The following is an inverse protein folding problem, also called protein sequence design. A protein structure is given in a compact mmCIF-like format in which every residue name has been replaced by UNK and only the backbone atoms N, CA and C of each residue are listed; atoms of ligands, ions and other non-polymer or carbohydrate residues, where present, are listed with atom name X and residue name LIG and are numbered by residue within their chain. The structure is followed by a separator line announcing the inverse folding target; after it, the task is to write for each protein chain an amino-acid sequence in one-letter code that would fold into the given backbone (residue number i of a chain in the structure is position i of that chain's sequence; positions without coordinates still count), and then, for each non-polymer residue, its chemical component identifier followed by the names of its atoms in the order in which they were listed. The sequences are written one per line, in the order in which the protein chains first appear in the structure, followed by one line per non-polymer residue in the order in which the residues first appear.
data_IF_739828741085
#
_entry.id   IF_739828741085
#
_cell.length_a   1.000
_cell.length_b   1.000
_cell.length_c   1.000
_cell.angle_alpha   90.00
_cell.angle_beta   90.00
_cell.angle_gamma   90.00
#
_symmetry.space_group_name_H-M   'P 1'
#
loop_
_entity.id
_entity.type
_entity.pdbx_description
1 polymer ?
#
# COMPACT_ATOMS: atom_id res chain seq x y z
N UNK A 1 10.29 14.30 7.21
CA UNK A 1 9.98 13.70 8.36
C UNK A 1 10.33 14.73 9.24
N UNK A 2 10.30 15.12 9.94
CA UNK A 2 10.56 16.23 11.41
C UNK A 2 10.40 15.75 12.60
N UNK A 3 11.83 15.28 13.02
CA UNK A 3 11.53 14.47 14.58
C UNK A 3 12.16 15.50 15.21
N UNK A 4 11.48 16.07 16.66
CA UNK A 4 12.08 16.50 17.88
C UNK A 4 12.16 17.85 17.00
N UNK A 5 11.43 18.52 15.89
CA UNK A 5 11.57 19.36 15.39
C UNK A 5 12.97 19.68 14.95
N UNK A 6 13.94 19.06 14.23
CA UNK A 6 15.01 18.98 13.54
C UNK A 6 14.47 18.61 12.29
N UNK A 7 15.56 19.42 11.16
CA UNK A 7 15.13 19.07 9.63
C UNK A 7 15.51 17.61 9.52
N UNK A 8 15.14 17.04 8.24
CA UNK A 8 15.41 15.89 7.89
C UNK A 8 16.88 16.22 7.56
N UNK A 9 17.96 15.49 7.71
CA UNK A 9 18.41 15.09 7.21
C UNK A 9 18.76 14.81 5.85
N UNK A 10 19.80 15.17 4.65
CA UNK A 10 19.56 14.96 3.01
C UNK A 10 18.41 15.71 1.99
N UNK A 11 17.13 16.44 2.82
CA UNK A 11 16.16 16.70 2.12
C UNK A 11 16.68 17.97 1.22
N UNK A 12 17.50 18.93 1.33
CA UNK A 12 17.84 19.77 0.34
C UNK A 12 18.65 19.36 -0.89
N UNK A 13 18.87 18.07 -1.02
CA UNK A 13 19.46 17.09 -1.94
C UNK A 13 18.89 17.00 -3.07
N UNK A 14 17.86 16.42 -2.27
CA UNK A 14 16.45 16.41 -3.11
C UNK A 14 15.61 17.48 -4.03
N UNK A 15 15.59 18.80 -3.15
CA UNK A 15 14.82 20.11 -3.16
C UNK A 15 15.68 21.01 -3.96
N UNK A 16 16.90 21.02 -4.01
CA UNK A 16 17.97 21.26 -5.25
C UNK A 16 18.27 20.89 -6.66
N UNK A 17 17.71 19.78 -6.40
CA UNK A 17 17.58 19.14 -7.92
C UNK A 17 17.07 19.75 -9.40
N UNK A 18 17.20 20.02 -9.90
CA UNK A 18 16.35 21.20 -10.95
C UNK A 18 15.42 20.46 -11.73
N UNK A 19 15.66 18.73 -12.10
CA UNK A 19 14.87 17.72 -12.69
C UNK A 19 14.07 17.11 -11.61
N UNK A 20 13.19 17.26 -11.01
CA UNK A 20 12.31 16.55 -10.16
C UNK A 20 11.05 16.37 -10.48
N UNK A 21 10.33 14.54 -10.12
CA UNK A 21 9.30 14.73 -10.45
C UNK A 21 8.59 14.58 -8.89
N UNK A 22 7.13 15.01 -8.43
CA UNK A 22 6.90 15.12 -7.23
C UNK A 22 5.24 14.81 -7.60
N UNK A 23 4.78 13.69 -6.84
CA UNK A 23 3.54 12.99 -6.43
C UNK A 23 3.08 12.87 -4.92
N UNK A 24 2.37 14.01 -4.62
CA UNK A 24 1.53 13.71 -3.40
C UNK A 24 0.61 12.44 -3.02
N UNK A 25 0.73 11.29 -2.70
CA UNK A 25 -0.05 10.09 -2.25
C UNK A 25 -0.26 10.25 -0.89
N UNK A 26 -1.24 9.51 -0.72
CA UNK A 26 -1.92 9.11 0.37
C UNK A 26 -1.64 7.92 1.13
N UNK A 27 -1.48 8.31 2.74
CA UNK A 27 -0.91 7.36 3.37
C UNK A 27 -2.08 6.54 3.91
N UNK A 28 -1.65 5.46 5.21
CA UNK A 28 -2.52 4.29 5.53
C UNK A 28 -3.79 4.77 5.76
N UNK A 29 -5.20 5.34 4.84
CA UNK A 29 -6.26 5.84 5.32
C UNK A 29 -7.13 5.02 6.02
N UNK A 30 -6.42 3.78 6.63
CA UNK A 30 -7.75 3.07 7.89
C UNK A 30 -6.62 3.66 9.41
N UNK A 31 -5.83 4.54 9.44
CA UNK A 31 -4.96 4.34 10.17
C UNK A 31 -4.73 6.11 10.40
N UNK A 32 -4.64 6.93 9.65
CA UNK A 32 -4.55 8.12 9.39
C UNK A 32 -5.37 9.22 8.65
N UNK A 33 -5.72 10.15 9.50
CA UNK A 33 -6.79 10.95 8.68
C UNK A 33 -6.02 11.86 8.12
N UNK A 34 -6.69 12.27 6.57
CA UNK A 34 -6.07 13.04 5.91
C UNK A 34 -4.75 12.78 5.52
N UNK A 35 -3.63 11.67 5.76
CA UNK A 35 -1.99 11.96 5.81
C UNK A 35 -1.75 11.76 4.28
N UNK A 36 -1.02 12.40 3.73
CA UNK A 36 0.00 12.66 2.54
C UNK A 36 1.20 12.82 3.16
N UNK A 37 2.25 11.97 1.77
CA UNK A 37 3.39 12.44 1.79
C UNK A 37 3.74 12.73 0.07
N UNK A 38 4.71 13.48 0.24
CA UNK A 38 5.54 14.10 -1.18
C UNK A 38 6.05 12.69 -1.78
N UNK A 39 5.62 11.95 -2.99
CA UNK A 39 7.04 11.38 -3.83
C UNK A 39 7.95 11.69 -4.45
N UNK A 40 9.00 12.05 -4.23
CA UNK A 40 9.86 12.34 -4.90
C UNK A 40 11.32 11.95 -5.85
N UNK A 41 11.06 11.94 -6.89
CA UNK A 41 12.46 11.28 -7.28
C UNK A 41 13.22 12.68 -8.92
N UNK A 42 14.41 12.71 -8.19
CA UNK A 42 15.26 13.75 -8.34
C UNK A 42 15.86 12.92 -9.33
N UNK A 43 16.50 13.48 -10.49
CA UNK A 43 17.90 12.72 -11.44
C UNK A 43 19.19 13.97 -11.50
N UNK A 44 20.17 13.35 -11.38
CA UNK A 44 21.12 14.65 -11.38
C UNK A 44 22.06 13.50 -12.64
N UNK A 45 22.78 14.61 -13.12
CA UNK A 45 24.11 14.12 -14.26
C UNK A 45 25.01 14.18 -13.14
N UNK A 46 25.31 14.94 -12.03
CA UNK A 46 26.67 15.38 -11.21
C UNK A 46 26.86 14.23 -10.15
N UNK A 47 27.97 13.67 -10.01
CA UNK A 47 28.74 12.87 -8.60
C UNK A 47 27.69 13.69 -7.45
N UNK A 48 27.29 12.82 -6.98
CA UNK A 48 26.49 12.99 -5.54
C UNK A 48 27.59 12.93 -4.82
N UNK A 49 27.98 13.50 -3.99
CA UNK A 49 28.95 12.93 -2.21
C UNK A 49 28.24 12.28 -1.83
N UNK A 50 28.43 10.73 -1.66
CA UNK A 50 27.89 9.63 -0.78
C UNK A 50 28.05 10.06 0.63
N UNK A 51 26.88 10.34 1.49
CA UNK A 51 26.84 10.16 3.05
C UNK A 51 27.00 8.43 3.59
N UNK A 52 28.06 8.82 4.94
CA UNK A 52 27.56 7.53 5.29
C UNK A 52 26.25 6.99 5.59
N UNK A 53 25.99 5.48 5.36
CA UNK A 53 24.72 5.05 5.50
C UNK A 53 23.92 4.86 4.01
N UNK A 54 24.32 5.87 2.89
CA UNK A 54 23.60 5.82 1.33
C UNK A 54 24.89 4.88 0.20
N UNK A 55 24.08 4.22 -0.50
CA UNK A 55 24.98 3.87 -1.31
C UNK A 55 24.05 3.94 -2.88
N UNK A 56 24.70 4.10 -4.05
CA UNK A 56 24.23 3.77 -5.23
C UNK A 56 24.00 1.96 -5.45
N UNK A 57 22.68 1.60 -6.03
CA UNK A 57 22.32 0.81 -6.45
C UNK A 57 21.37 0.83 -8.02
N UNK A 58 21.88 -0.08 -8.60
CA UNK A 58 21.52 -0.67 -10.43
C UNK A 58 19.94 -0.74 -9.80
N UNK A 59 19.39 -0.82 -11.34
CA UNK A 59 18.04 -1.48 -11.20
C UNK A 59 17.66 -2.96 -11.62
N UNK A 60 18.97 -3.77 -11.78
CA UNK A 60 18.93 -5.27 -11.29
C UNK A 60 19.40 -5.41 -10.01
N UNK A 61 19.71 -4.73 -8.76
CA UNK A 61 20.14 -4.69 -7.38
C UNK A 61 18.89 -4.59 -7.03
N UNK A 62 18.19 -3.51 -7.73
CA UNK A 62 17.15 -3.41 -7.14
C UNK A 62 15.70 -4.26 -6.82
N UNK A 63 15.72 -5.29 -8.02
CA UNK A 63 14.77 -6.21 -8.45
C UNK A 63 15.23 -6.60 -7.32
N UNK A 64 16.45 -7.22 -7.44
CA UNK A 64 16.97 -8.39 -6.49
C UNK A 64 16.49 -8.36 -4.98
N UNK A 65 16.42 -6.92 -4.80
CA UNK A 65 16.31 -6.59 -3.13
C UNK A 65 14.80 -6.40 -3.01
N UNK A 66 13.78 -6.14 -4.11
CA UNK A 66 12.32 -6.05 -4.10
C UNK A 66 12.28 -7.87 -3.72
N UNK A 67 13.05 -8.71 -4.02
CA UNK A 67 12.66 -10.35 -4.15
C UNK A 67 12.79 -10.72 -2.19
N UNK A 68 13.43 -9.72 -1.65
CA UNK A 68 13.99 -9.97 -0.41
C UNK A 68 13.53 -9.37 0.43
N UNK A 69 12.93 -10.66 1.96
CA UNK A 69 11.89 -10.45 2.78
C UNK A 69 12.69 -8.80 3.99
N UNK A 70 11.90 -7.92 4.18
CA UNK A 70 11.89 -7.04 5.14
C UNK A 70 13.75 -6.30 4.23
N UNK A 71 13.60 -5.83 3.23
CA UNK A 71 14.94 -5.20 2.98
C UNK A 71 14.82 -4.26 2.42
N UNK A 72 13.27 -3.65 1.62
CA UNK A 72 13.10 -2.99 1.30
C UNK A 72 11.95 -2.00 1.96
N UNK A 73 12.18 -0.91 1.94
CA UNK A 73 11.17 -0.16 2.89
C UNK A 73 10.18 0.43 1.76
N UNK A 74 8.81 0.30 2.48
CA UNK A 74 7.33 0.60 2.32
C UNK A 74 7.59 1.84 1.31
N UNK A 75 7.83 3.03 1.82
CA UNK A 75 7.64 4.17 0.92
C UNK A 75 9.13 4.55 -0.16
N UNK A 76 9.85 3.51 -0.05
CA UNK A 76 10.70 3.08 -1.98
C UNK A 76 9.65 2.45 -2.75
N UNK A 77 8.90 1.82 -2.01
CA UNK A 77 7.92 0.84 -3.30
C UNK A 77 7.11 1.76 -3.81
N UNK A 78 6.46 3.17 -2.38
CA UNK A 78 5.39 4.11 -3.06
C UNK A 78 5.90 4.93 -3.70
N UNK A 79 7.55 5.63 -3.56
CA UNK A 79 7.82 5.98 -4.91
C UNK A 79 7.92 5.16 -6.18
N UNK A 80 8.88 4.21 -6.29
CA UNK A 80 8.71 3.89 -7.43
C UNK A 80 7.01 3.15 -8.44
N UNK A 81 6.26 2.88 -7.64
CA UNK A 81 4.80 2.97 -8.21
C UNK A 81 4.63 4.04 -8.91
N UNK A 82 4.80 5.69 -8.65
CA UNK A 82 4.60 6.84 -8.86
C UNK A 82 4.91 7.09 -10.58
N UNK A 83 6.47 6.15 -10.41
CA UNK A 83 7.52 6.38 -11.90
C UNK A 83 7.55 5.53 -12.68
N UNK A 84 6.21 4.17 -12.67
CA UNK A 84 6.59 3.20 -13.76
C UNK A 84 6.35 4.20 -14.59
N UNK A 85 6.87 3.86 -15.97
CA UNK A 85 6.60 3.75 -17.00
C UNK A 85 5.81 3.16 -18.19
N UNK A 86 5.05 4.12 -18.74
CA UNK A 86 3.38 3.24 -19.58
C UNK A 86 3.84 2.29 -20.40
N UNK A 87 3.20 1.22 -20.75
CA UNK A 87 3.68 0.22 -22.02
C UNK A 87 2.94 0.96 -23.26
N UNK A 88 3.63 1.11 -23.92
CA UNK A 88 3.18 2.02 -25.22
C UNK A 88 1.97 0.89 -26.07
N UNK A 89 1.99 -0.64 -25.42
CA UNK A 89 0.98 -1.60 -26.69
C UNK A 89 0.22 -1.77 -25.09
N UNK A 90 -0.17 -0.84 -24.28
CA UNK A 90 -1.55 -1.20 -23.22
C UNK A 90 -2.61 -1.29 -24.25
N UNK A 91 -3.50 -1.98 -23.96
CA UNK A 91 -5.32 -2.04 -24.39
C UNK A 91 -6.24 -2.55 -23.50
N UNK A 92 -6.53 -1.31 -22.93
CA UNK A 92 -7.55 -1.42 -22.12
C UNK A 92 -9.24 -2.01 -22.27
N UNK A 93 -9.62 -2.49 -21.87
CA UNK A 93 -10.90 -3.43 -21.67
C UNK A 93 -11.94 -2.29 -21.39
N UNK A 94 -11.57 -1.65 -20.50
CA UNK A 94 -12.64 -0.29 -20.29
C UNK A 94 -11.68 1.57 -20.41
N UNK A 95 -12.78 1.92 -21.13
CA UNK A 95 -12.08 3.25 -21.55
C UNK A 95 -12.17 4.26 -20.33
N UNK A 96 -11.44 5.07 -20.52
CA UNK A 96 -10.99 6.20 -19.00
C UNK A 96 -12.26 7.11 -18.65
N UNK A 97 -13.46 6.43 -19.88
CA UNK A 97 -14.69 7.60 -19.32
C UNK A 97 -15.65 6.36 -18.94
N UNK A 98 -15.50 5.50 -19.23
CA UNK A 98 -16.25 4.04 -18.14
C UNK A 98 -15.63 4.23 -16.91
N UNK A 99 -14.46 4.37 -16.23
CA UNK A 99 -13.47 4.04 -15.43
C UNK A 99 -14.59 5.40 -14.40
N UNK A 100 -14.57 6.41 -15.02
CA UNK A 100 -14.98 7.73 -14.29
C UNK A 100 -16.45 7.59 -13.77
N UNK A 101 -17.46 7.29 -15.17
CA UNK A 101 -19.23 6.56 -14.51
C UNK A 101 -18.66 5.79 -13.40
N UNK A 102 -18.04 4.86 -13.51
CA UNK A 102 -18.22 3.54 -12.53
C UNK A 102 -17.91 4.23 -11.26
N UNK A 103 -17.27 5.12 -10.97
CA UNK A 103 -16.69 5.70 -9.78
C UNK A 103 -17.72 6.80 -9.58
N UNK A 104 -18.40 7.91 -10.45
CA UNK A 104 -19.44 8.37 -9.85
C UNK A 104 -20.58 7.63 -9.13
N UNK A 105 -21.25 6.38 -10.51
CA UNK A 105 -21.75 5.35 -9.86
C UNK A 105 -21.77 4.98 -8.18
N UNK A 106 -20.45 4.27 -7.78
CA UNK A 106 -19.98 3.85 -7.00
C UNK A 106 -20.54 5.37 -5.62
N UNK A 107 -19.61 6.51 -5.70
CA UNK A 107 -19.91 7.46 -4.88
C UNK A 107 -21.06 8.08 -4.23
N UNK A 108 -22.10 7.39 -5.36
CA UNK A 108 -23.92 8.15 -5.21
C UNK A 108 -24.10 6.91 -3.85
N UNK A 109 -23.65 5.26 -4.46
CA UNK A 109 -24.51 4.65 -3.96
C UNK A 109 -23.77 4.35 -2.64
N UNK A 110 -22.62 4.16 -2.33
CA UNK A 110 -21.76 4.41 -1.10
C UNK A 110 -21.02 5.19 -0.57
N UNK A 111 -21.66 5.76 0.81
CA UNK A 111 -21.03 6.69 1.63
C UNK A 111 -20.28 6.03 2.67
N UNK A 112 -18.81 7.13 3.72
CA UNK A 112 -18.47 7.07 4.88
C UNK A 112 -18.60 8.41 5.31
N UNK A 113 -19.62 8.72 6.20
CA UNK A 113 -19.37 9.44 7.12
C UNK A 113 -18.36 9.71 8.29
N UNK A 114 -18.16 10.50 8.87
CA UNK A 114 -16.48 10.22 10.16
C UNK A 114 -17.03 11.22 10.87
N UNK A 115 -16.78 11.19 11.87
CA UNK A 115 -16.91 12.37 13.09
C UNK A 115 -15.85 12.53 14.20
N UNK A 116 -15.01 13.48 14.00
CA UNK A 116 -14.23 13.07 15.24
C UNK A 116 -14.11 13.28 16.65
N UNK A 117 -14.23 12.33 17.34
CA UNK A 117 -14.97 12.28 18.95
C UNK A 117 -14.20 12.46 20.24
N UNK A 118 -14.20 12.64 21.52
CA UNK A 118 -13.18 12.10 22.42
C UNK A 118 -12.81 10.74 22.47
N UNK A 119 -12.25 10.48 23.16
CA UNK A 119 -11.28 8.99 23.22
C UNK A 119 -12.49 8.29 24.20
N UNK A 120 -12.68 9.11 25.49
CA UNK A 120 -13.63 8.17 26.38
C UNK A 120 -15.07 8.01 25.51
N UNK A 121 -15.50 8.50 24.53
CA UNK A 121 -16.51 8.32 23.50
C UNK A 121 -16.20 7.15 22.97
N UNK A 122 -15.09 6.61 22.64
CA UNK A 122 -14.53 5.09 21.72
C UNK A 122 -15.93 4.14 22.11
N UNK A 123 -16.91 3.32 21.05
CA UNK A 123 -17.29 2.48 21.94
C UNK A 123 -16.63 1.51 21.33
N UNK A 124 -16.46 0.20 22.41
CA UNK A 124 -15.73 -1.15 22.74
C UNK A 124 -14.28 -0.97 22.39
N UNK A 125 -13.66 -0.11 22.98
CA UNK A 125 -12.13 0.79 23.41
C UNK A 125 -12.18 0.65 24.68
N UNK A 126 -11.18 -0.12 25.13
CA UNK A 126 -10.45 0.33 26.46
C UNK A 126 -9.45 1.03 26.17
N UNK A 127 -9.34 2.21 27.19
CA UNK A 127 -8.31 2.81 27.80
C UNK A 127 -7.58 2.63 28.73
N UNK A 128 -6.64 2.91 29.03
CA UNK A 128 -5.72 2.21 30.65
C UNK A 128 -4.36 3.01 30.22
N UNK A 129 -3.53 3.50 31.31
CA UNK A 129 -2.22 3.66 31.48
C UNK A 129 -1.53 2.76 30.62
N UNK A 130 -2.06 1.56 30.14
CA UNK A 130 -0.93 1.14 29.53
C UNK A 130 -0.73 1.22 27.80
N UNK A 131 -2.47 1.08 27.46
CA UNK A 131 -2.17 1.10 26.00
C UNK A 131 -3.86 1.15 25.82
N UNK A 132 -4.68 1.59 24.45
CA UNK A 132 -5.70 1.55 23.76
C UNK A 132 -6.17 0.30 23.11
N UNK A 133 -6.99 -0.68 23.86
CA UNK A 133 -7.44 -1.98 22.59
C UNK A 133 -8.65 -2.24 22.71
N UNK A 134 -9.20 -2.69 21.37
CA UNK A 134 -10.55 -3.27 21.51
C UNK A 134 -10.63 -4.63 22.25
N UNK A 135 -12.42 -4.27 22.99
CA UNK A 135 -12.59 -4.80 24.11
C UNK A 135 -12.89 -6.50 23.29
N UNK A 136 -12.62 -6.53 22.48
CA UNK A 136 -12.54 -8.57 21.74
C UNK A 136 -11.38 -8.71 21.69
N UNK A 137 -10.60 -7.88 21.10
CA UNK A 137 -9.08 -7.83 21.09
C UNK A 137 -8.91 -8.36 19.78
N UNK A 138 -9.90 -8.15 18.88
CA UNK A 138 -10.05 -8.62 17.47
C UNK A 138 -9.21 -7.42 16.44
N UNK A 139 -8.67 -5.94 16.75
CA UNK A 139 -8.04 -5.13 16.02
C UNK A 139 -7.06 -4.75 16.33
N UNK A 140 -6.19 -3.85 16.17
CA UNK A 140 -4.76 -3.12 16.47
C UNK A 140 -4.72 -2.67 17.84
N UNK A 141 -3.83 -2.07 18.54
CA UNK A 141 -3.75 -1.68 19.54
C UNK A 141 -2.65 -0.39 19.59
N UNK A 142 -2.69 1.09 20.28
CA UNK A 142 -2.05 1.43 20.34
C UNK A 142 -1.37 1.39 22.18
N UNK A 143 0.37 1.30 22.01
CA UNK A 143 1.14 1.46 23.00
C UNK A 143 1.98 2.37 23.05
N UNK A 144 2.59 2.53 24.29
CA UNK A 144 3.75 3.63 24.11
C UNK A 144 4.84 2.86 24.21
N UNK A 145 6.08 3.33 23.80
CA UNK A 145 7.53 2.34 23.42
C UNK A 145 8.67 3.66 23.39
N UNK A 146 9.57 3.08 24.22
CA UNK A 146 10.85 3.85 24.53
C UNK A 146 11.73 3.79 23.58
N UNK A 147 12.72 4.48 22.53
CA UNK A 147 13.46 4.35 21.51
C UNK A 147 14.96 4.70 21.76
N UNK A 148 15.78 4.25 21.91
CA UNK A 148 17.16 4.62 22.22
C UNK A 148 17.94 3.69 20.58
N UNK A 149 18.87 4.81 19.81
CA UNK A 149 19.42 5.10 18.75
C UNK A 149 20.50 6.23 18.65
N UNK A 150 21.59 5.54 18.20
CA UNK A 150 22.84 6.22 18.07
C UNK A 150 22.75 6.67 16.55
N UNK A 151 21.64 6.68 15.53
CA UNK A 151 21.59 6.68 13.91
C UNK A 151 20.64 7.61 13.77
N UNK A 152 20.15 8.20 14.64
CA UNK A 152 18.91 9.44 14.57
C UNK A 152 19.09 10.95 14.66
N UNK A 153 18.53 11.95 14.27
CA UNK A 153 18.77 13.10 15.00
C UNK A 153 18.20 13.34 16.49
N UNK A 154 17.46 12.52 16.76
CA UNK A 154 17.06 12.15 18.18
C UNK A 154 17.51 10.72 18.77
N UNK A 155 17.93 10.99 19.60
CA UNK A 155 18.67 9.56 20.55
C UNK A 155 18.00 9.23 21.00
N UNK A 156 16.87 9.59 21.91
CA UNK A 156 16.18 9.02 23.10
C UNK A 156 14.72 9.89 23.04
N UNK A 157 13.50 8.85 22.26
CA UNK A 157 12.20 9.51 23.10
C UNK A 157 11.17 8.70 23.29
N UNK A 158 9.89 9.03 23.58
CA UNK A 158 8.81 7.92 24.01
C UNK A 158 8.00 8.54 22.76
N UNK A 159 7.19 7.55 22.33
CA UNK A 159 5.99 7.40 21.22
C UNK A 159 5.33 6.25 21.48
N UNK A 160 3.49 7.18 21.05
CA UNK A 160 2.61 6.02 20.62
C UNK A 160 2.76 5.48 19.64
N UNK A 161 2.58 3.84 19.80
CA UNK A 161 2.95 3.02 18.04
C UNK A 161 1.52 2.39 18.09
N UNK A 162 1.08 1.82 17.02
CA UNK A 162 0.08 0.67 16.38
C UNK A 162 1.09 -0.81 16.45
N UNK A 163 -0.02 -1.37 17.69
CA UNK A 163 0.51 -2.83 17.15
C UNK A 163 -0.48 -3.78 16.70
N UNK A 164 -0.34 -3.99 15.63
CA UNK A 164 -0.78 -4.81 14.82
C UNK A 164 -0.77 -6.62 15.33
N UNK A 165 -1.72 -7.60 15.46
CA UNK A 165 -1.54 -9.16 15.95
C UNK A 165 -1.39 -9.75 15.03
N UNK A 166 -1.63 -9.75 14.14
CA UNK A 166 -1.20 -11.15 13.04
C UNK A 166 -0.24 -10.58 11.50
N UNK A 167 0.00 -11.46 10.87
CA UNK A 167 0.21 -11.07 9.62
C UNK A 167 -0.74 -10.76 8.60
N UNK A 168 -0.84 -9.82 7.98
CA UNK A 168 -1.47 -9.73 6.90
C UNK A 168 -1.35 -9.60 5.69
N UNK A 169 -2.29 -9.31 5.24
CA UNK A 169 -2.36 -10.10 3.60
C UNK A 169 -2.89 -8.74 2.51
N UNK A 170 -2.26 -8.63 1.06
CA UNK A 170 -2.43 -8.51 -0.03
C UNK A 170 -2.20 -8.66 -0.98
N UNK A 171 -3.47 -8.58 -1.65
CA UNK A 171 -2.90 -9.51 -2.95
C UNK A 171 -3.90 -9.14 -4.20
N UNK A 172 -2.89 -9.28 -5.39
CA UNK A 172 -3.52 -8.76 -7.20
C UNK A 172 -3.89 -9.91 -7.64
N UNK A 173 -5.05 -10.50 -8.08
CA UNK A 173 -5.08 -10.90 -9.08
C UNK A 173 -4.99 -10.35 -10.35
N UNK A 174 -4.41 -10.86 -11.51
CA UNK A 174 -3.87 -10.41 -12.50
C UNK A 174 -4.61 -11.41 -13.75
N UNK A 175 -4.71 -10.95 -14.87
CA UNK A 175 -4.57 -11.48 -15.88
C UNK A 175 -4.62 -10.69 -17.49
N UNK A 176 -3.90 -11.50 -18.42
CA UNK A 176 -4.10 -11.38 -19.38
C UNK A 176 -4.99 -10.87 -20.73
N UNK A 177 -5.49 -9.72 -20.82
CA UNK A 177 -6.44 -9.67 -22.07
C UNK A 177 -6.23 -8.68 -23.37
N UNK A 178 -6.42 -8.90 -23.93
CA UNK A 178 -5.95 -8.25 -25.28
C UNK A 178 -4.30 -8.11 -25.10
N UNK A 179 -3.56 -9.01 -25.11
CA UNK A 179 -2.22 -8.73 -24.75
C UNK A 179 -1.75 -7.67 -23.96
N UNK A 180 -2.42 -7.52 -23.13
CA UNK A 180 -2.43 -6.03 -21.80
C UNK A 180 -2.35 -6.77 -20.24
N UNK A 181 -1.43 -6.24 -19.26
CA UNK A 181 -1.93 -7.08 -18.20
C UNK A 181 -3.15 -6.47 -17.34
N UNK A 182 -3.96 -7.17 -17.24
CA UNK A 182 -5.00 -6.03 -16.27
C UNK A 182 -4.89 -6.71 -14.60
N UNK A 183 -5.23 -6.08 -14.07
CA UNK A 183 -5.19 -6.34 -12.18
C UNK A 183 -6.81 -5.58 -11.72
N UNK A 184 -7.09 -7.05 -11.07
CA UNK A 184 -8.59 -6.55 -10.78
C UNK A 184 -8.34 -6.07 -9.18
N UNK A 185 -9.11 -4.68 -9.63
CA UNK A 185 -9.41 -3.77 -8.54
C UNK A 185 -10.39 -4.03 -7.35
N UNK A 186 -10.54 -3.39 -6.53
CA UNK A 186 -11.78 -3.32 -5.61
C UNK A 186 -11.73 -1.70 -5.03
N UNK A 187 -13.06 -0.92 -5.27
CA UNK A 187 -13.45 -0.15 -5.09
C UNK A 187 -13.54 -0.28 -3.34
N UNK A 188 -13.12 0.80 -2.47
CA UNK A 188 -13.12 1.34 -1.24
C UNK A 188 -13.25 2.66 -0.65
N UNK A 189 -13.72 2.58 0.41
CA UNK A 189 -14.32 4.08 1.18
C UNK A 189 -13.03 3.82 2.20
N UNK A 190 -12.13 4.91 2.84
CA UNK A 190 -11.34 4.82 3.85
C UNK A 190 -11.51 5.82 4.70
N UNK A 191 -11.60 5.55 6.14
CA UNK A 191 -12.09 6.46 7.15
C UNK A 191 -11.24 8.03 6.90
N UNK A 192 -10.34 7.61 6.93
CA UNK A 192 -8.73 8.68 6.67
C UNK A 192 -8.51 9.06 5.21
N UNK A 193 -9.38 8.88 4.97
CA UNK A 193 -9.47 10.17 3.02
C UNK A 193 -10.71 10.33 2.60
N UNK A 194 -10.81 11.56 2.29
CA UNK A 194 -12.10 12.68 2.07
C UNK A 194 -12.73 11.41 0.62
N UNK A 195 -12.33 10.67 -0.10
CA UNK A 195 -12.73 10.33 -1.28
C UNK A 195 -11.99 8.58 -1.81
N UNK A 196 -13.23 8.13 -2.24
CA UNK A 196 -13.29 6.73 -2.71
C UNK A 196 -11.47 6.11 -3.35
N UNK A 197 -10.78 5.05 -3.28
CA UNK A 197 -9.95 4.91 -4.13
C UNK A 197 -10.13 2.94 -4.38
N UNK A 198 -9.36 2.40 -5.17
CA UNK A 198 -9.19 1.57 -5.31
C UNK A 198 -8.38 0.76 -4.42
N UNK A 199 -8.50 0.17 -4.25
CA UNK A 199 -7.17 -1.41 -3.49
C UNK A 199 -6.84 -2.40 -4.58
N UNK A 200 -6.37 -3.38 -3.74
CA UNK A 200 -5.82 -4.21 -4.22
C UNK A 200 -7.12 -5.38 -4.76
N UNK A 201 -7.36 -6.87 -5.39
CA UNK A 201 -8.34 -7.70 -5.05
C UNK A 201 -8.67 -7.66 -4.07
N UNK A 202 -7.82 -8.38 -2.93
CA UNK A 202 -8.04 -8.31 -1.56
C UNK A 202 -7.17 -7.59 -0.42
N UNK A 203 -7.08 -7.38 0.44
CA UNK A 203 -6.54 -6.91 1.71
C UNK A 203 -7.43 -7.33 2.79
N UNK A 204 -6.65 -7.99 3.72
CA UNK A 204 -6.79 -8.51 5.15
C UNK A 204 -5.93 -7.62 6.09
N UNK A 205 -5.93 -7.62 7.55
CA UNK A 205 -5.41 -7.57 8.47
C UNK A 205 -4.83 -8.88 8.85
N UNK A 206 -5.30 -10.07 9.02
CA UNK A 206 -5.10 -11.25 8.99
C UNK A 206 -4.89 -12.75 8.16
N UNK A 207 -3.89 -13.15 7.94
CA UNK A 207 -4.18 -14.32 6.69
C UNK A 207 -4.40 -15.65 7.71
N UNK A 208 -4.01 -15.68 8.69
CA UNK A 208 -4.98 -17.18 9.56
C UNK A 208 -6.08 -16.35 10.40
N UNK A 209 -7.02 -17.56 9.95
CA UNK A 209 -8.09 -16.96 10.77
C UNK A 209 -9.00 -16.42 9.79
N UNK A 210 -8.34 -15.90 8.38
CA UNK A 210 -9.58 -15.14 7.47
C UNK A 210 -10.77 -15.37 7.39
N UNK A 211 -11.29 -16.66 7.31
CA UNK A 211 -12.31 -17.65 7.37
C UNK A 211 -13.56 -17.10 8.33
N UNK A 212 -13.12 -16.37 9.64
CA UNK A 212 -13.56 -15.98 10.50
C UNK A 212 -13.78 -14.33 10.85
N UNK A 213 -13.31 -13.59 9.84
CA UNK A 213 -13.03 -12.25 9.59
C UNK A 213 -14.46 -11.79 9.06
N UNK A 214 -15.10 -10.91 10.10
CA UNK A 214 -16.12 -10.07 9.62
C UNK A 214 -16.06 -9.01 8.53
N UNK A 215 -14.94 -8.67 8.55
CA UNK A 215 -15.08 -7.68 8.13
C UNK A 215 -14.59 -7.52 5.93
N UNK A 216 -14.16 -9.03 6.01
CA UNK A 216 -14.27 -9.94 4.72
C UNK A 216 -15.64 -10.03 4.68
N UNK A 217 -15.97 -9.93 2.99
CA UNK A 217 -16.74 -10.64 2.13
C UNK A 217 -16.84 -11.58 1.60
N UNK A 218 -17.87 -12.77 1.57
CA UNK A 218 -18.07 -13.82 1.16
C UNK A 218 -16.76 -14.04 0.30
N UNK A 219 -17.11 -13.41 -1.27
CA UNK A 219 -16.34 -13.31 -1.85
C UNK A 219 -14.61 -12.62 -1.70
N UNK A 220 -14.48 -12.37 -0.76
CA UNK A 220 -12.79 -12.24 -0.56
C UNK A 220 -12.32 -13.42 0.13
N UNK A 221 -13.57 -14.00 0.84
CA UNK A 221 -12.36 -15.29 1.74
C UNK A 221 -12.50 -16.29 0.32
N UNK A 222 -13.43 -16.24 -0.62
CA UNK A 222 -13.58 -17.13 -2.18
C UNK A 222 -12.36 -17.07 -2.67
N UNK A 223 -12.21 -15.99 -2.88
CA UNK A 223 -10.47 -14.74 -3.44
C UNK A 223 -9.45 -15.33 -2.71
N UNK A 224 -9.28 -15.54 -1.82
CA UNK A 224 -7.92 -15.77 -0.59
C UNK A 224 -7.89 -17.64 -0.92
N UNK A 225 -9.23 -17.89 -0.54
CA UNK A 225 -8.93 -19.47 -0.55
C UNK A 225 -8.81 -19.92 -1.75
N UNK A 226 -9.54 -19.75 -2.69
CA UNK A 226 -9.49 -20.87 -3.60
C UNK A 226 -8.56 -20.02 -4.98
N UNK A 227 -8.01 -18.66 -4.70
CA UNK A 227 -6.61 -18.49 -5.73
C UNK A 227 -5.09 -17.87 -4.65
N UNK A 228 -5.13 -16.86 -3.92
CA UNK A 228 -4.12 -16.32 -3.33
C UNK A 228 -3.50 -17.66 -2.70
N UNK A 229 -4.32 -18.24 -1.39
CA UNK A 229 -3.44 -19.19 -0.90
C UNK A 229 -3.32 -20.68 -1.07
N UNK A 230 -4.49 -20.71 -2.56
CA UNK A 230 -4.36 -22.08 -2.73
C UNK A 230 -3.31 -22.71 -3.23
N UNK A 231 -2.80 -23.50 -2.74
CA UNK A 231 -1.31 -24.28 -3.63
C UNK A 231 -1.44 -24.66 -4.81
N UNK A 232 -2.15 -25.12 -5.78
CA UNK A 232 -2.82 -25.19 -7.58
C UNK A 232 -2.02 -24.51 -8.24
N UNK A 233 -1.78 -22.52 -7.67
CA UNK A 233 -1.54 -21.52 -8.28
C UNK A 233 -0.63 -20.83 -7.86
N UNK A 234 0.61 -21.53 -7.00
CA UNK A 234 1.63 -21.26 -6.49
C UNK A 234 2.74 -20.96 -7.74
N UNK A 235 2.76 -21.79 -8.76
CA UNK A 235 3.72 -21.71 -9.91
C UNK A 235 3.47 -20.19 -10.53
N UNK A 236 1.78 -19.74 -10.22
CA UNK A 236 1.79 -18.68 -10.97
C UNK A 236 1.60 -17.34 -10.29
N UNK A 237 1.89 -17.43 -9.04
CA UNK A 237 2.61 -16.27 -8.28
C UNK A 237 3.77 -15.62 -9.04
N UNK A 238 3.73 -14.41 -9.41
CA UNK A 238 4.56 -13.68 -9.95
C UNK A 238 5.47 -13.04 -8.75
N UNK A 239 4.36 -12.54 -7.24
CA UNK A 239 5.66 -12.65 -6.73
C UNK A 239 4.52 -12.74 -5.54
N UNK A 240 5.68 -13.49 -4.40
CA UNK A 240 4.72 -13.83 -2.78
C UNK A 240 5.72 -13.58 -2.10
N UNK A 241 6.07 -12.13 -1.53
CA UNK A 241 6.88 -11.88 -0.44
C UNK A 241 6.61 -11.08 0.58
N UNK A 242 7.09 -11.51 2.08
CA UNK A 242 6.73 -10.70 3.47
C UNK A 242 7.48 -9.44 3.76
N UNK A 243 6.77 -7.88 3.58
CA UNK A 243 7.71 -6.79 4.17
C UNK A 243 6.94 -6.50 5.43
N UNK A 244 7.52 -5.68 5.99
CA UNK A 244 7.19 -5.04 7.07
C UNK A 244 6.63 -3.53 6.80
N UNK A 245 5.71 -2.98 7.58
CA UNK A 245 5.00 -1.99 7.65
C UNK A 245 5.83 -0.81 8.47
N UNK A 246 5.58 -0.14 7.98
CA UNK A 246 6.50 1.45 8.38
C UNK A 246 6.45 1.35 9.78
N UNK A 247 7.88 0.96 10.10
CA UNK A 247 8.57 0.69 11.52
C UNK A 247 8.67 1.76 12.21
N UNK A 248 8.60 3.03 11.34
CA UNK A 248 7.90 4.63 12.75
C UNK A 248 6.65 3.92 13.26
N UNK A 249 5.94 3.47 12.64
CA UNK A 249 4.46 3.70 12.94
C UNK A 249 3.96 2.40 13.35
N UNK A 250 4.35 1.10 13.15
CA UNK A 250 3.66 -0.53 13.25
C UNK A 250 4.96 -0.95 13.64
N UNK A 251 4.72 -1.40 15.54
CA UNK A 251 5.15 -2.42 16.13
C UNK A 251 5.56 -3.52 15.60
N UNK A 252 6.47 -3.60 14.67
CA UNK A 252 6.78 -5.58 14.18
C UNK A 252 5.46 -5.78 13.37
N UNK A 253 5.21 -5.14 12.49
CA UNK A 253 3.90 -5.58 11.48
C UNK A 253 4.34 -5.85 10.61
N UNK A 254 4.07 -6.64 10.17
CA UNK A 254 3.92 -7.81 8.81
C UNK A 254 3.11 -7.88 7.78
N UNK A 255 3.32 -7.58 6.52
CA UNK A 255 2.43 -7.65 5.40
C UNK A 255 3.29 -8.73 4.13
N UNK A 256 1.84 -9.99 3.86
CA UNK A 256 2.26 -10.68 2.70
C UNK A 256 1.89 -10.01 1.75
N UNK A 257 2.93 -9.47 0.37
CA UNK A 257 2.61 -9.20 -0.19
C UNK A 257 2.25 -10.75 -1.92
N UNK A 258 0.74 -10.92 -2.61
CA UNK A 258 0.98 -11.76 -3.62
C UNK A 258 0.37 -11.23 -4.93
N UNK A 259 1.28 -11.12 -5.70
CA UNK A 259 1.00 -11.29 -7.30
C UNK A 259 0.51 -12.12 -7.56
N UNK A 260 -0.73 -12.73 -8.31
CA UNK A 260 -0.75 -13.58 -8.72
C UNK A 260 -1.71 -13.41 -10.19
N UNK A 261 -0.74 -14.59 -10.94
CA UNK A 261 -1.36 -13.98 -12.65
C UNK A 261 -1.92 -15.49 -12.59
N UNK A 262 -3.47 -15.28 -13.66
CA UNK A 262 -3.97 -16.75 -13.79
C UNK A 262 -4.54 -16.39 -15.44
N UNK A 263 -4.30 -17.37 -16.00
CA UNK A 263 -4.82 -17.71 -17.44
C UNK A 263 -5.86 -17.94 -17.98
N UNK A 264 -6.85 -18.77 -16.89
CA UNK A 264 -7.90 -18.86 -17.22
C UNK A 264 -8.84 -17.67 -16.73
N UNK A 265 -10.89 -18.07 -17.03
CA UNK A 265 -11.16 -17.22 -16.34
C UNK A 265 -11.16 -17.66 -14.83
N UNK A 266 -11.70 -16.37 -13.75
CA UNK A 266 -12.42 -16.74 -12.70
C UNK A 266 -13.65 -17.19 -13.05
N UNK A 267 -13.74 -17.83 -12.37
CA UNK A 267 -15.22 -19.07 -11.95
C UNK A 267 -15.79 -18.78 -10.39
N UNK A 268 -15.85 -16.86 -10.42
CA UNK A 268 -16.48 -16.70 -9.24
C UNK A 268 -17.04 -15.48 -9.94
N UNK A 269 -18.30 -15.31 -9.88
CA UNK A 269 -19.23 -13.94 -9.77
C UNK A 269 -18.13 -12.81 -9.21
N UNK A 270 -17.93 -11.70 -9.92
CA UNK A 270 -17.63 -10.68 -9.45
C UNK A 270 -18.93 -9.59 -8.73
N UNK A 271 -18.62 -9.31 -7.55
CA UNK A 271 -19.72 -8.14 -7.31
C UNK A 271 -18.95 -6.78 -8.05
N UNK A 272 -20.22 -5.84 -7.83
CA UNK A 272 -19.98 -4.87 -8.73
C UNK A 272 -19.03 -3.38 -7.54
N UNK A 273 -18.50 -4.08 -6.81
CA UNK A 273 -17.19 -3.13 -6.46
C UNK A 273 -15.77 -3.43 -6.73
N UNK A 274 -15.84 -4.56 -7.83
CA UNK A 274 -14.80 -4.52 -8.55
C UNK A 274 -14.67 -4.45 -10.11
N UNK A 275 -13.75 -3.81 -10.61
CA UNK A 275 -13.33 -3.68 -11.51
C UNK A 275 -11.53 -4.28 -12.80
N UNK A 276 -11.61 -4.31 -13.55
CA UNK A 276 -10.33 -4.69 -14.28
C UNK A 276 -9.64 -3.55 -14.76
N UNK A 277 -8.67 -3.24 -14.50
CA UNK A 277 -7.52 -1.69 -14.67
C UNK A 277 -6.37 -2.40 -15.29
N UNK A 278 -6.47 -2.04 -16.58
CA UNK A 278 -5.02 -2.01 -17.50
C UNK A 278 -3.53 -1.64 -16.37
N UNK A 279 -2.81 -1.95 -16.58
CA UNK A 279 -1.30 -1.30 -16.49
C UNK A 279 -1.01 0.29 -16.48
N UNK A 280 -1.39 0.52 -17.56
CA UNK A 280 -1.45 2.47 -18.18
C UNK A 280 -2.62 3.04 -17.47
N UNK A 281 -3.68 2.34 -17.37
CA UNK A 281 -4.82 2.80 -16.33
C UNK A 281 -3.84 3.01 -14.47
N UNK A 282 -3.86 2.00 -14.14
CA UNK A 282 -3.16 1.96 -12.96
C UNK A 282 -2.04 2.93 -12.37
N UNK A 283 -1.39 3.17 -13.32
CA UNK A 283 -0.20 3.88 -13.62
C UNK A 283 -0.90 5.72 -13.74
N UNK A 284 -1.93 5.87 -14.39
CA UNK A 284 -2.33 7.15 -14.49
C UNK A 284 -3.17 7.82 -13.18
N UNK A 285 -4.06 6.59 -13.05
CA UNK A 285 -5.02 6.53 -11.89
C UNK A 285 -3.83 6.78 -10.42
N UNK A 286 -2.67 6.08 -10.26
CA UNK A 286 -1.92 6.09 -9.42
C UNK A 286 -1.87 7.97 -8.72
N UNK A 287 -1.00 8.32 -10.12
CA UNK A 287 -0.86 9.82 -10.04
C UNK A 287 -1.86 10.85 -9.48
N UNK A 288 -3.04 10.56 -9.89
CA UNK A 288 -4.02 11.41 -9.92
C UNK A 288 -4.48 10.79 -8.76
N UNK A 289 -3.89 10.00 -7.40
CA UNK A 289 -4.81 9.54 -6.04
C UNK A 289 -5.72 8.24 -6.23
N UNK A 290 -5.99 7.80 -6.47
CA UNK A 290 -6.91 7.36 -7.00
C UNK A 290 -7.12 5.97 -6.12
N UNK A 291 -5.80 5.38 -5.75
CA UNK A 291 -5.06 4.36 -5.30
C UNK A 291 -4.67 4.24 -3.86
N UNK A 292 -4.97 3.42 -2.80
CA UNK A 292 -4.32 3.25 -1.66
C UNK A 292 -3.30 3.17 -1.87
N UNK A 293 -2.21 2.50 -0.30
CA UNK A 293 -0.94 3.00 -0.48
C UNK A 293 -0.67 1.45 -1.04
N UNK A 294 -1.44 0.06 -0.22
CA UNK A 294 -1.19 -1.26 -0.40
C UNK A 294 -1.34 -1.55 -1.64
N UNK A 295 -2.19 -1.01 -2.51
CA UNK A 295 -1.90 -0.89 -4.11
C UNK A 295 -1.16 -0.56 -4.65
N UNK A 296 -0.82 0.51 -4.40
CA UNK A 296 0.46 0.92 -4.85
C UNK A 296 1.73 0.39 -4.57
N UNK A 297 2.02 0.21 -3.49
CA UNK A 297 3.37 -0.92 -2.56
C UNK A 297 3.57 -2.54 -3.70
N UNK A 298 2.19 -2.79 -3.96
CA UNK A 298 2.63 -3.99 -4.59
C UNK A 298 2.75 -4.11 -5.88
N UNK A 299 2.13 -2.58 -6.52
CA UNK A 299 1.96 -3.02 -7.88
C UNK A 299 3.19 -1.87 -8.34
N UNK A 300 4.06 -1.40 -7.29
CA UNK A 300 5.58 -0.60 -7.16
C UNK A 300 6.56 -2.40 -7.46
N UNK A 301 6.27 -3.16 -7.04
CA UNK A 301 6.97 -3.93 -6.41
C UNK A 301 6.96 -5.27 -8.13
N UNK A 302 5.59 -5.31 -8.65
CA UNK A 302 5.25 -6.06 -9.65
C UNK A 302 5.80 -5.63 -10.95
N UNK A 303 6.05 -4.31 -11.03
CA UNK A 303 6.72 -3.55 -12.48
C UNK A 303 7.92 -2.46 -11.84
N UNK A 304 8.45 -3.05 -11.27
CA UNK A 304 10.07 -2.44 -11.01
C UNK A 304 11.07 -2.24 -12.03
N UNK A 305 10.72 -3.64 -13.12
CA UNK A 305 11.35 -3.46 -14.28
C UNK A 305 11.31 -2.44 -15.12
N UNK A 306 10.02 -2.03 -15.14
CA UNK A 306 9.20 -0.95 -15.99
C UNK A 306 9.87 0.47 -15.46
N UNK A 307 10.43 0.77 -14.08
CA UNK A 307 10.78 1.87 -13.06
C UNK A 307 11.58 2.63 -14.03
N UNK A 308 11.39 4.07 -14.80
CA UNK A 308 12.08 4.87 -15.70
C UNK A 308 12.55 4.35 -16.80
#
# INVERSE_FOLDING_TARGET
QVHGGKKVPYLNIFLKQNKKKIFNQSEQGFRYLNKFNSNILATTKKNIIVHPGFFWVTLNELIKMINKKNLLNMDTLSVISTHIKPNKLDQPIHSGRFINEWFKIKDKKFFLKNKIVPLVQLKDWKYNDKMIVHKNNNHFSVIGIKVKTNKREVSDWCQPIIKGKNLALTGFILKKINNTNHYLCRYILKPGLKKSVLTCTVNTSKINGFNHDNNLSVLQKKLIKNFLLNKKYKKFKIYDNIMSDEGGRFFHSEIRYIGLFIKDNLDIKLTADYIWVSQNQMISMIKKKQFDIEARLLFGSLNVSNFM
#
